data_IF_450624286509
#
_entry.id   IF_450624286509
#
_cell.length_a   1.000
_cell.length_b   1.000
_cell.length_c   1.000
_cell.angle_alpha   90.00
_cell.angle_beta   90.00
_cell.angle_gamma   90.00
#
_symmetry.space_group_name_H-M   'P 1'
#
loop_
_entity.id
_entity.type
_entity.pdbx_description
1 polymer ?
#
# COMPACT_ATOMS: atom_id res chain seq x y z
N UNK A 1 -1.47 1.04 -38.43
CA UNK A 1 -1.45 1.97 -37.83
C UNK A 1 -1.72 2.64 -37.22
N UNK A 2 -2.09 3.33 -36.21
CA UNK A 2 -2.10 2.96 -35.02
C UNK A 2 -2.76 2.72 -33.91
N UNK A 3 -2.25 2.13 -32.67
CA UNK A 3 -3.24 1.43 -31.78
C UNK A 3 -3.67 2.65 -30.89
N UNK A 4 -4.99 2.71 -30.51
CA UNK A 4 -5.82 3.02 -29.64
C UNK A 4 -5.52 2.30 -28.34
N UNK A 5 -5.08 2.83 -27.48
CA UNK A 5 -4.29 2.96 -26.14
C UNK A 5 -5.28 3.57 -25.04
N UNK A 6 -5.37 3.09 -23.77
CA UNK A 6 -6.40 3.35 -22.67
C UNK A 6 -7.98 3.42 -22.53
N UNK A 7 -8.05 2.87 -22.24
CA UNK A 7 -10.07 1.89 -21.57
C UNK A 7 -9.57 2.47 -19.87
N UNK A 8 -11.37 3.36 -19.33
CA UNK A 8 -11.12 3.64 -18.24
C UNK A 8 -10.27 4.49 -17.18
N UNK A 9 -11.00 5.64 -17.61
CA UNK A 9 -10.71 7.07 -17.03
C UNK A 9 -11.86 7.03 -15.52
N UNK A 10 -12.18 5.93 -14.71
CA UNK A 10 -13.51 5.94 -14.00
C UNK A 10 -12.93 5.80 -12.57
N UNK A 11 -11.83 6.23 -12.11
CA UNK A 11 -11.47 6.61 -10.42
C UNK A 11 -11.68 7.97 -10.28
N UNK A 12 -13.46 8.35 -10.00
CA UNK A 12 -13.62 9.36 -9.81
C UNK A 12 -15.02 9.10 -9.51
N UNK A 13 -15.61 8.65 -8.05
CA UNK A 13 -16.81 9.69 -7.09
C UNK A 13 -16.31 9.36 -5.75
N UNK A 14 -16.13 10.55 -5.26
CA UNK A 14 -16.85 10.77 -3.61
C UNK A 14 -16.80 9.99 -2.69
N UNK A 15 -15.74 10.00 -2.06
CA UNK A 15 -15.94 10.25 -0.07
C UNK A 15 -15.24 11.73 0.42
N UNK A 16 -16.47 12.19 0.85
CA UNK A 16 -17.08 13.56 1.67
C UNK A 16 -16.06 14.46 1.97
N UNK A 17 -15.99 15.84 1.63
CA UNK A 17 -15.13 17.23 2.14
C UNK A 17 -13.88 17.26 3.14
N UNK A 18 -13.18 17.63 2.01
CA UNK A 18 -11.95 18.18 2.86
C UNK A 18 -10.29 17.34 2.65
N UNK A 19 -10.53 15.95 2.30
CA UNK A 19 -9.60 15.09 2.39
C UNK A 19 -8.04 15.92 0.75
N UNK A 20 -7.32 16.27 1.65
CA UNK A 20 -6.21 16.05 0.96
C UNK A 20 -5.87 14.37 0.48
N UNK A 21 -6.14 14.55 -0.63
CA UNK A 21 -5.88 12.99 -1.46
C UNK A 21 -4.43 12.43 -1.27
N UNK A 22 -4.05 11.86 -0.51
CA UNK A 22 -2.51 11.40 -0.09
C UNK A 22 -2.18 9.91 -1.00
N UNK A 23 -1.81 10.69 -1.99
CA UNK A 23 -1.46 9.72 -3.08
C UNK A 23 -0.04 8.96 -2.37
N UNK A 24 -0.11 7.95 -2.48
CA UNK A 24 1.32 7.02 -2.09
C UNK A 24 2.11 6.47 -3.34
N UNK A 25 3.14 6.24 -3.22
CA UNK A 25 3.99 5.86 -4.24
C UNK A 25 5.20 4.43 -3.70
N UNK A 26 5.02 4.06 -4.60
CA UNK A 26 6.35 2.85 -4.23
C UNK A 26 7.53 3.46 -3.91
N UNK A 27 8.15 3.05 -2.42
CA UNK A 27 9.05 3.98 -2.15
C UNK A 27 9.32 4.56 -1.05
N UNK A 28 7.68 5.35 -0.51
CA UNK A 28 7.68 5.80 -0.30
C UNK A 28 8.05 5.85 1.59
N UNK A 29 8.26 6.65 2.58
CA UNK A 29 8.66 6.60 3.69
C UNK A 29 7.19 7.27 4.58
N UNK A 30 6.13 5.88 4.76
CA UNK A 30 5.37 6.11 6.29
C UNK A 30 5.53 5.59 7.45
N UNK A 31 4.38 6.04 8.06
CA UNK A 31 4.33 5.90 8.99
C UNK A 31 2.98 4.80 9.40
N UNK A 32 3.51 4.04 9.98
CA UNK A 32 2.05 2.58 10.56
C UNK A 32 2.35 2.24 12.18
N UNK A 33 1.48 3.21 12.92
CA UNK A 33 1.36 3.00 14.54
C UNK A 33 2.60 3.71 14.68
N UNK A 34 3.10 5.02 14.49
CA UNK A 34 4.11 5.47 14.69
C UNK A 34 5.82 4.97 14.64
N UNK A 35 5.49 3.78 14.08
CA UNK A 35 6.73 2.90 13.07
C UNK A 35 6.71 3.73 11.55
N UNK A 36 8.22 3.47 11.43
CA UNK A 36 9.04 4.15 9.97
C UNK A 36 8.24 2.70 9.21
N UNK A 37 8.06 3.17 8.26
CA UNK A 37 7.83 1.51 7.19
C UNK A 37 7.94 2.43 5.81
N UNK A 38 8.28 1.13 4.70
CA UNK A 38 8.77 1.93 3.39
C UNK A 38 7.26 1.08 2.08
N UNK A 39 6.82 2.16 1.54
CA UNK A 39 5.48 1.09 0.48
C UNK A 39 6.81 0.81 -0.26
N UNK A 40 6.10 -0.86 -0.74
CA UNK A 40 6.59 -1.88 -1.30
C UNK A 40 5.14 -1.88 -2.56
N UNK A 41 4.44 -1.86 -2.12
CA UNK A 41 3.05 -2.72 -2.84
C UNK A 41 1.87 -1.93 -2.87
N UNK A 42 1.14 -1.11 -4.29
CA UNK A 42 0.30 -0.43 -4.31
C UNK A 42 -1.11 -1.54 -5.23
N UNK A 43 -1.93 -2.15 -4.92
CA UNK A 43 -2.72 -2.55 -5.64
C UNK A 43 -3.87 -3.12 -5.19
N UNK A 44 -4.67 -4.10 -6.04
CA UNK A 44 -5.59 -5.35 -5.66
C UNK A 44 -4.57 -6.30 -5.20
N UNK A 45 -5.50 -7.89 -4.57
CA UNK A 45 -4.63 -8.28 -3.64
C UNK A 45 -6.07 -9.73 -3.72
N UNK A 46 -4.98 -11.02 -4.05
CA UNK A 46 -6.35 -12.18 -4.09
C UNK A 46 -6.83 -12.76 -2.32
N UNK A 47 -6.29 -11.84 -1.75
CA UNK A 47 -7.22 -12.24 -0.02
C UNK A 47 -7.81 -11.49 -0.02
N UNK A 48 -7.97 -10.20 -0.81
CA UNK A 48 -9.39 -9.18 0.12
C UNK A 48 -9.47 -7.67 -0.81
N UNK A 49 -11.00 -7.89 -1.44
CA UNK A 49 -11.08 -6.69 -2.31
C UNK A 49 -10.56 -5.44 -2.26
N UNK A 50 -10.83 -4.68 -2.80
CA UNK A 50 -10.50 -3.17 -3.29
C UNK A 50 -8.85 -2.60 -2.86
N UNK A 51 -8.08 -1.94 -2.74
CA UNK A 51 -6.63 -1.34 -3.07
C UNK A 51 -5.65 -1.75 -1.55
N UNK A 52 -4.78 -2.54 -1.76
CA UNK A 52 -3.99 -2.85 -0.27
C UNK A 52 -2.91 -1.77 -0.84
N UNK A 53 -2.23 -1.64 0.55
CA UNK A 53 -1.08 -0.87 -0.12
C UNK A 53 -0.07 -1.67 1.44
N UNK A 54 0.80 -2.91 0.56
CA UNK A 54 2.01 -3.48 1.16
C UNK A 54 3.07 -2.47 1.44
N UNK A 55 3.11 -2.51 3.23
CA UNK A 55 4.56 -2.11 3.68
C UNK A 55 5.37 -3.17 4.13
N UNK A 56 6.55 -2.46 4.38
CA UNK A 56 7.40 -3.24 4.94
C UNK A 56 8.32 -1.78 5.98
N UNK A 57 8.78 -2.57 7.66
CA UNK A 57 8.92 -1.86 8.65
C UNK A 57 10.16 -2.21 8.54
N UNK A 58 10.71 -0.68 8.90
CA UNK A 58 12.61 -0.77 8.25
C UNK A 58 13.11 -1.05 9.68
N UNK A 59 12.58 -1.16 10.71
CA UNK A 59 13.42 -1.16 12.10
C UNK A 59 12.83 -2.28 13.26
N UNK A 60 11.75 -3.00 13.03
CA UNK A 60 11.33 -3.73 14.06
C UNK A 60 10.48 -4.56 12.95
N UNK A 61 9.98 -6.18 13.50
CA UNK A 61 9.38 -7.06 12.88
C UNK A 61 8.04 -6.83 13.46
N UNK A 62 7.15 -5.88 13.13
CA UNK A 62 5.42 -5.56 13.46
C UNK A 62 5.09 -5.98 12.68
N UNK A 63 4.79 -6.41 11.53
CA UNK A 63 4.50 -6.97 10.56
C UNK A 63 3.63 -8.66 10.51
N UNK A 64 2.87 -8.58 9.68
CA UNK A 64 2.30 -10.04 9.71
C UNK A 64 2.71 -11.49 8.54
N UNK A 65 3.74 -10.90 8.17
CA UNK A 65 3.84 -11.21 6.63
C UNK A 65 5.75 -11.09 6.31
N UNK A 66 5.98 -11.99 5.09
CA UNK A 66 7.35 -11.41 4.57
C UNK A 66 7.28 -11.20 3.04
N UNK A 67 6.25 -10.53 2.93
CA UNK A 67 5.75 -9.71 1.28
C UNK A 67 5.11 -10.94 0.62
N UNK A 68 4.57 -11.80 1.27
CA UNK A 68 3.24 -12.84 0.49
C UNK A 68 2.79 -13.16 1.65
N UNK A 69 1.26 -13.54 0.89
CA UNK A 69 0.06 -13.84 1.61
C UNK A 69 -0.49 -15.06 1.33
N UNK A 70 -0.63 -15.98 1.99
CA UNK A 70 -1.07 -17.51 1.03
C UNK A 70 -0.48 -17.94 0.36
N UNK A 71 0.66 -18.08 0.31
CA UNK A 71 1.65 -18.17 -0.65
C UNK A 71 1.85 -17.50 -1.87
N UNK A 72 1.22 -16.64 -2.11
CA UNK A 72 1.30 -15.58 -3.08
C UNK A 72 2.13 -14.50 -2.79
N UNK A 73 3.24 -13.88 -3.57
CA UNK A 73 4.01 -13.16 -3.28
C UNK A 73 3.92 -12.06 -4.17
N UNK A 74 4.06 -10.90 -3.01
CA UNK A 74 3.41 -9.62 -3.89
C UNK A 74 4.56 -8.46 -3.91
N UNK A 75 5.39 -8.29 -2.79
CA UNK A 75 6.85 -8.07 -2.67
C UNK A 75 7.96 -9.29 -1.63
N UNK A 76 9.30 -8.16 -1.69
CA UNK A 76 10.14 -9.35 -0.63
C UNK A 76 10.54 -8.13 0.66
N UNK A 77 10.61 -8.82 2.06
CA UNK A 77 11.02 -8.20 2.95
C UNK A 77 11.50 -9.38 3.81
N UNK A 78 12.01 -8.73 5.07
CA UNK A 78 12.20 -9.96 6.28
C UNK A 78 11.11 -10.70 6.74
N UNK A 79 11.22 -11.73 7.27
CA UNK A 79 9.82 -12.57 8.00
C UNK A 79 9.78 -11.41 9.29
N UNK A 80 7.74 -11.71 9.09
CA UNK A 80 7.23 -10.39 10.04
C UNK A 80 7.75 -9.26 9.46
N UNK A 81 8.07 -8.51 8.92
CA UNK A 81 8.52 -7.10 8.53
C UNK A 81 7.64 -6.29 7.17
N UNK A 82 6.66 -7.36 6.87
CA UNK A 82 5.99 -7.35 5.91
C UNK A 82 4.42 -6.76 6.40
N UNK A 83 3.67 -5.87 5.79
CA UNK A 83 2.02 -5.73 6.38
C UNK A 83 1.43 -5.21 5.24
N UNK A 84 0.09 -5.55 5.04
CA UNK A 84 -1.04 -5.18 4.10
C UNK A 84 -2.13 -4.55 4.88
N UNK A 85 -2.27 -3.27 4.35
CA UNK A 85 -3.08 -2.40 5.52
C UNK A 85 -4.15 -1.51 4.34
N UNK A 86 -5.11 -0.75 4.53
CA UNK A 86 -5.67 -0.13 4.10
C UNK A 86 -4.99 1.17 4.07
N UNK A 87 -5.08 2.45 3.28
CA UNK A 87 -4.65 3.96 2.83
C UNK A 87 -4.78 4.78 3.88
N UNK A 88 -6.02 4.85 4.20
CA UNK A 88 -6.29 5.80 5.56
C UNK A 88 -5.73 5.23 7.21
N UNK A 89 -5.01 3.86 6.83
CA UNK A 89 -4.47 3.74 8.06
C UNK A 89 -2.68 4.21 8.24
N UNK A 90 -2.43 5.43 7.48
CA UNK A 90 -0.58 5.08 6.88
C UNK A 90 -0.82 6.95 7.24
N UNK A 91 -0.04 7.71 7.65
CA UNK A 91 0.70 8.84 7.42
C UNK A 91 1.72 8.98 6.80
N UNK A 92 1.95 9.93 6.13
CA UNK A 92 3.39 10.71 5.85
C UNK A 92 4.42 11.40 7.15
N UNK A 93 3.74 11.44 8.08
CA UNK A 93 4.55 12.16 9.13
C UNK A 93 4.29 11.68 10.30
N UNK A 94 5.32 11.25 11.74
CA UNK A 94 5.39 10.90 13.05
C UNK A 94 4.52 11.28 13.46
N UNK A 95 3.38 10.83 14.29
CA UNK A 95 2.14 11.33 15.08
C UNK A 95 2.61 11.43 16.00
#
# INVERSE_FOLDING_TARGET
MASNSVEDDQISKSMDSGVHSITFHIGDKVYCHNHLAIVRFIGRTAFADGIWIGIEFVSRPLGKNDGSVNGQVYFQCKQNHGLFIRPNRLTLTKK
#
